data_IF_123798296248
#
_entry.id   IF_123798296248
#
_cell.length_a   1.000
_cell.length_b   1.000
_cell.length_c   1.000
_cell.angle_alpha   90.00
_cell.angle_beta   90.00
_cell.angle_gamma   90.00
#
_symmetry.space_group_name_H-M   'P 1'
#
loop_
_entity.id
_entity.type
_entity.pdbx_description
1 polymer ?
#
# COMPACT_ATOMS: atom_id res chain seq x y z
N UNK A 1 -16.68 0.91 14.44
CA UNK A 1 -17.52 1.44 15.25
C UNK A 1 -17.09 2.56 16.40
N UNK A 2 -17.63 3.72 16.44
CA UNK A 2 -17.03 4.58 17.82
C UNK A 2 -17.70 4.37 19.03
N UNK A 3 -16.57 4.22 19.83
CA UNK A 3 -16.62 4.06 21.21
C UNK A 3 -17.40 4.69 22.03
N UNK A 4 -17.57 6.15 21.66
CA UNK A 4 -18.30 7.50 22.57
C UNK A 4 -19.78 7.28 22.31
N UNK A 5 -20.38 6.06 21.66
CA UNK A 5 -21.79 6.03 21.18
C UNK A 5 -21.71 5.10 22.38
N UNK A 6 -23.26 6.13 23.49
CA UNK A 6 -23.25 5.50 24.41
C UNK A 6 -24.51 4.36 24.58
N UNK A 7 -24.39 2.97 25.34
CA UNK A 7 -26.08 2.25 25.07
C UNK A 7 -25.84 1.17 23.98
N UNK A 8 -24.32 0.85 23.21
CA UNK A 8 -23.97 0.50 22.12
C UNK A 8 -23.82 -1.04 22.35
N UNK A 9 -24.82 -2.16 21.77
CA UNK A 9 -24.37 -3.63 21.78
C UNK A 9 -22.84 -4.22 20.84
N UNK A 10 -21.79 -5.03 21.24
CA UNK A 10 -21.05 -5.14 19.95
C UNK A 10 -21.34 -5.68 20.19
N UNK A 11 -21.24 -6.90 18.79
CA UNK A 11 -21.58 -8.45 18.23
C UNK A 11 -20.12 -9.13 18.47
N UNK A 12 -18.63 -8.12 17.89
CA UNK A 12 -17.83 -8.71 18.15
C UNK A 12 -17.08 -7.55 18.67
N UNK A 13 -15.77 -7.76 19.68
CA UNK A 13 -14.98 -7.10 20.10
C UNK A 13 -13.65 -6.76 19.33
N UNK A 14 -13.47 -5.78 19.45
CA UNK A 14 -11.59 -5.47 18.92
C UNK A 14 -10.99 -6.56 19.61
N UNK A 15 -9.92 -6.87 18.63
CA UNK A 15 -8.84 -8.13 19.59
C UNK A 15 -7.91 -6.94 19.38
N UNK A 16 -7.27 -7.11 19.68
CA UNK A 16 -5.61 -5.66 20.13
C UNK A 16 -4.56 -6.83 19.54
N UNK A 17 -4.03 -6.50 18.13
CA UNK A 17 -2.82 -7.21 17.86
C UNK A 17 -1.69 -6.72 18.69
N UNK A 18 -0.94 -7.94 18.73
CA UNK A 18 0.20 -7.68 19.05
C UNK A 18 1.21 -8.00 17.76
N UNK A 19 2.17 -7.76 18.72
CA UNK A 19 3.97 -7.78 17.37
C UNK A 19 3.32 -7.91 15.72
N UNK A 20 3.19 -6.62 15.79
CA UNK A 20 2.61 -6.03 14.17
C UNK A 20 4.14 -6.36 13.59
N UNK A 21 4.43 -5.96 12.52
CA UNK A 21 5.27 -5.70 11.95
C UNK A 21 6.23 -4.39 11.90
N UNK A 22 5.46 -3.50 12.50
CA UNK A 22 5.76 -2.28 13.04
C UNK A 22 6.84 -2.58 14.56
N UNK A 23 5.86 -2.96 15.12
CA UNK A 23 6.14 -3.15 16.58
C UNK A 23 8.18 -4.06 16.38
N UNK A 24 7.56 -5.22 15.68
CA UNK A 24 8.83 -6.26 15.57
C UNK A 24 9.95 -5.41 15.13
N UNK A 25 9.89 -4.30 14.54
CA UNK A 25 10.83 -3.04 13.46
C UNK A 25 11.32 -2.18 14.73
N UNK A 26 10.56 -1.44 15.65
CA UNK A 26 10.90 -1.36 16.29
C UNK A 26 11.35 -1.94 17.61
N UNK A 27 10.71 -2.93 17.56
CA UNK A 27 11.92 -4.11 19.20
C UNK A 27 12.93 -4.10 18.21
N UNK A 28 13.43 -4.47 17.02
CA UNK A 28 15.11 -4.05 16.69
C UNK A 28 16.04 -2.86 16.36
N UNK A 29 15.29 -1.97 16.67
CA UNK A 29 15.44 -0.57 16.93
C UNK A 29 15.80 -0.28 15.59
N UNK A 30 15.23 -0.65 14.45
CA UNK A 30 14.81 -0.33 13.34
C UNK A 30 13.91 0.92 12.68
N UNK A 31 14.57 1.61 11.63
CA UNK A 31 13.93 2.66 11.02
C UNK A 31 12.81 2.14 10.15
N UNK A 32 11.76 3.28 10.19
CA UNK A 32 10.85 3.20 9.40
C UNK A 32 9.60 4.02 8.37
N UNK A 33 9.47 4.32 7.07
CA UNK A 33 8.66 4.96 6.90
C UNK A 33 7.79 4.41 6.07
N UNK A 34 6.43 5.45 6.46
CA UNK A 34 4.85 4.96 6.08
C UNK A 34 4.46 6.48 5.11
N UNK A 35 4.27 6.00 4.01
CA UNK A 35 3.98 7.00 2.84
C UNK A 35 2.95 6.72 1.63
N UNK A 36 2.05 7.50 1.59
CA UNK A 36 0.83 7.54 0.97
C UNK A 36 0.59 9.09 0.96
N UNK A 37 -0.68 8.95 -0.03
CA UNK A 37 -1.44 10.04 -0.47
C UNK A 37 -3.19 9.80 0.65
N UNK A 38 -3.66 11.09 1.18
CA UNK A 38 -4.32 11.29 1.55
C UNK A 38 -5.31 10.04 2.15
N UNK A 39 -6.14 9.15 0.76
CA UNK A 39 -6.87 8.05 1.11
C UNK A 39 -6.43 7.00 1.03
N UNK A 40 -5.01 6.67 1.18
CA UNK A 40 -4.48 5.43 1.79
C UNK A 40 -3.93 5.68 2.90
N UNK A 41 -3.26 6.95 3.02
CA UNK A 41 -2.59 6.86 4.78
C UNK A 41 -3.07 6.37 5.88
N UNK A 42 -4.22 6.06 6.19
CA UNK A 42 -4.32 4.91 7.37
C UNK A 42 -4.33 3.54 6.93
N UNK A 43 -4.27 3.39 5.38
CA UNK A 43 -4.20 2.07 5.59
C UNK A 43 -2.32 1.90 6.08
N UNK A 44 -1.55 2.65 5.25
CA UNK A 44 -0.26 2.02 5.84
C UNK A 44 0.42 2.75 7.52
N UNK A 45 -0.49 3.30 7.80
CA UNK A 45 -0.20 3.64 9.68
C UNK A 45 -1.28 3.10 10.33
N UNK A 46 -2.12 3.65 10.54
CA UNK A 46 -3.67 3.05 11.58
C UNK A 46 -3.66 1.39 11.48
N UNK A 47 -3.92 1.10 10.21
CA UNK A 47 -4.29 -0.47 10.09
C UNK A 47 -3.47 -0.84 9.86
N UNK A 48 -2.39 -0.53 9.71
CA UNK A 48 -1.35 -1.60 9.38
C UNK A 48 -0.32 -2.09 10.49
N UNK A 49 -0.69 -0.90 11.89
CA UNK A 49 -0.37 -0.89 13.12
C UNK A 49 -1.56 -1.50 14.25
N UNK A 50 -2.30 -2.39 13.31
CA UNK A 50 -3.10 -3.11 13.91
C UNK A 50 -4.52 -2.47 14.55
N UNK A 51 -4.84 -0.97 13.97
CA UNK A 51 -5.82 -0.15 14.60
C UNK A 51 -5.27 0.70 16.24
N UNK A 52 -3.79 0.79 16.34
CA UNK A 52 -2.97 1.95 16.71
C UNK A 52 -2.63 2.99 16.30
N UNK A 53 -3.29 4.00 16.71
CA UNK A 53 -2.72 5.56 15.84
C UNK A 53 -1.57 6.60 16.24
N UNK A 54 -0.70 5.87 17.46
CA UNK A 54 0.36 6.41 17.99
C UNK A 54 1.16 5.50 16.99
N UNK A 55 2.07 6.72 16.38
CA UNK A 55 3.53 6.45 15.91
C UNK A 55 4.56 4.66 16.43
N UNK A 56 5.16 4.09 15.81
CA UNK A 56 5.74 3.08 16.74
C UNK A 56 7.07 3.60 16.98
N UNK A 57 8.08 3.08 17.74
CA UNK A 57 9.06 4.08 17.84
C UNK A 57 10.33 3.87 16.65
N UNK A 58 10.35 4.93 15.82
CA UNK A 58 11.55 4.90 14.70
C UNK A 58 10.74 5.17 13.46
N UNK A 59 9.45 4.89 13.37
CA UNK A 59 8.88 5.71 12.54
C UNK A 59 7.90 6.61 12.07
N UNK A 60 8.82 6.89 10.66
CA UNK A 60 8.21 8.19 10.07
C UNK A 60 7.26 8.18 9.30
N UNK A 61 6.01 8.80 9.63
CA UNK A 61 4.64 9.34 8.76
C UNK A 61 5.06 10.12 7.79
N UNK A 62 4.42 10.06 6.37
CA UNK A 62 5.01 11.02 5.48
C UNK A 62 4.13 11.02 4.38
N UNK A 63 3.08 12.06 4.58
CA UNK A 63 1.19 12.44 4.14
C UNK A 63 1.65 13.09 3.28
N UNK A 64 1.09 12.59 1.85
CA UNK A 64 0.90 14.01 0.25
C UNK A 64 -0.70 13.59 0.58
N UNK A 65 -1.07 14.75 0.08
CA UNK A 65 -2.55 15.10 -0.14
C UNK A 65 -2.86 15.23 -1.23
N UNK A 66 -4.14 14.13 -1.46
CA UNK A 66 -4.53 13.81 -2.54
C UNK A 66 -5.32 15.11 -3.09
N UNK A 67 -5.61 15.08 -4.44
CA UNK A 67 -6.20 16.21 -5.40
C UNK A 67 -7.36 16.61 -4.89
N UNK A 68 -7.90 17.70 -5.16
CA UNK A 68 -10.02 17.64 -4.54
C UNK A 68 -10.24 18.34 -5.98
N UNK A 69 -10.46 16.66 -6.44
CA UNK A 69 -10.93 16.44 -7.27
C UNK A 69 -12.66 15.92 -7.06
N UNK A 70 -14.18 15.76 -7.91
CA UNK A 70 -15.61 15.33 -7.53
C UNK A 70 -14.75 13.99 -7.37
N UNK A 71 -14.08 13.33 -8.38
CA UNK A 71 -13.92 11.78 -8.78
C UNK A 71 -12.94 11.98 -9.51
N UNK A 72 -12.28 10.75 -8.58
CA UNK A 72 -10.72 10.37 -9.05
C UNK A 72 -10.50 10.26 -10.76
N UNK A 73 -11.69 10.01 -11.81
CA UNK A 73 -11.76 9.82 -13.17
C UNK A 73 -11.11 11.13 -13.44
N UNK A 74 -11.20 11.57 -13.03
CA UNK A 74 -11.00 13.36 -13.09
C UNK A 74 -9.99 13.90 -13.30
N UNK A 75 -8.83 13.08 -12.47
CA UNK A 75 -7.43 13.39 -12.31
C UNK A 75 -7.07 12.04 -11.87
N UNK A 76 -7.04 10.87 -13.08
CA UNK A 76 -6.13 9.34 -12.39
C UNK A 76 -5.08 9.29 -12.31
N UNK A 77 -3.78 10.92 -12.21
CA UNK A 77 -2.63 10.32 -11.76
C UNK A 77 -2.73 10.63 -10.22
N UNK A 78 -3.64 11.10 -9.74
CA UNK A 78 -3.72 11.41 -8.32
C UNK A 78 -2.54 12.13 -8.05
N UNK A 79 -1.88 11.67 -6.59
CA UNK A 79 -0.65 12.13 -6.25
C UNK A 79 0.22 11.44 -6.49
N UNK A 80 0.01 9.99 -6.90
CA UNK A 80 1.47 9.47 -7.45
C UNK A 80 2.26 10.16 -7.79
N UNK A 81 2.96 10.98 -8.63
CA UNK A 81 4.01 11.97 -9.00
C UNK A 81 4.77 12.60 -7.85
N UNK A 82 3.76 12.95 -6.63
CA UNK A 82 4.33 13.67 -5.51
C UNK A 82 4.56 12.63 -4.47
N UNK A 83 3.87 11.50 -4.17
CA UNK A 83 4.36 10.38 -3.29
C UNK A 83 5.73 9.52 -4.32
N UNK A 84 5.67 9.11 -5.29
CA UNK A 84 6.84 8.72 -6.16
C UNK A 84 8.06 9.27 -5.69
N UNK A 85 7.94 10.75 -5.60
CA UNK A 85 9.14 11.81 -5.47
C UNK A 85 9.65 11.46 -3.94
N UNK A 86 8.86 11.21 -2.96
CA UNK A 86 8.93 11.37 -1.64
C UNK A 86 9.27 10.48 -0.94
N UNK A 87 9.02 8.62 -1.83
CA UNK A 87 9.35 7.58 -2.04
C UNK A 87 11.00 7.49 -2.02
N UNK A 88 11.07 8.18 -3.40
CA UNK A 88 12.44 7.92 -4.19
C UNK A 88 13.89 8.71 -3.50
N UNK A 89 13.47 9.77 -2.24
CA UNK A 89 13.81 10.70 -2.07
C UNK A 89 14.05 9.84 -0.39
N UNK A 90 13.48 9.56 0.28
CA UNK A 90 13.36 8.21 1.25
C UNK A 90 14.41 7.35 0.88
N UNK A 91 14.08 6.39 -0.16
CA UNK A 91 15.38 5.72 -0.74
C UNK A 91 16.85 5.70 -1.00
N UNK A 92 16.89 7.10 -1.17
CA UNK A 92 18.34 7.71 -1.64
C UNK A 92 19.06 7.76 -0.34
N UNK A 93 17.91 8.61 0.47
CA UNK A 93 18.48 9.21 2.05
C UNK A 93 19.31 8.01 3.13
N UNK A 94 19.16 6.94 2.74
CA UNK A 94 19.56 5.90 4.02
C UNK A 94 19.52 5.91 5.19
N UNK A 95 18.08 7.53 5.58
CA UNK A 95 17.78 7.07 6.30
C UNK A 95 17.19 5.54 7.22
N UNK A 96 16.01 5.26 6.25
CA UNK A 96 14.79 3.92 6.97
C UNK A 96 15.73 2.71 6.65
N UNK A 97 15.23 1.66 7.09
CA UNK A 97 15.78 0.31 7.15
C UNK A 97 14.49 -0.07 6.21
N UNK A 98 13.33 0.05 6.69
CA UNK A 98 12.23 -0.48 6.03
C UNK A 98 11.50 1.00 5.61
N UNK A 99 10.50 1.00 3.87
CA UNK A 99 9.69 1.60 3.97
C UNK A 99 8.82 1.17 2.95
N UNK A 100 7.43 2.42 3.68
CA UNK A 100 6.05 1.20 2.95
C UNK A 100 5.10 2.05 2.55
N UNK A 101 5.32 2.08 1.58
CA UNK A 101 4.13 2.92 0.66
C UNK A 101 3.14 2.72 -0.42
N UNK A 102 1.55 3.15 0.00
CA UNK A 102 0.65 2.81 -0.91
C UNK A 102 0.40 3.72 -2.15
N UNK A 103 0.24 3.17 -3.11
CA UNK A 103 -0.39 4.33 -4.73
C UNK A 103 -1.57 3.98 -4.38
N UNK A 104 -2.57 5.10 -4.31
CA UNK A 104 -4.38 4.35 -4.33
C UNK A 104 -4.87 4.60 -5.71
N UNK A 105 -3.60 5.04 -6.82
CA UNK A 105 -4.24 5.48 -7.93
C UNK A 105 -5.60 4.21 -8.72
N UNK A 106 -5.19 3.07 -8.44
CA UNK A 106 -5.80 1.61 -8.93
C UNK A 106 -6.75 1.53 -8.09
N UNK A 107 -7.34 1.58 -6.95
CA UNK A 107 -7.71 1.24 -6.22
C UNK A 107 -9.28 2.67 -6.32
N UNK A 108 -8.69 3.81 -6.10
CA UNK A 108 -9.75 4.79 -6.00
C UNK A 108 -9.89 5.38 -7.39
N UNK A 109 -9.60 5.07 -8.11
CA UNK A 109 -9.87 5.40 -9.60
C UNK A 109 -10.87 3.77 -10.16
N UNK A 110 -10.25 2.97 -9.80
CA UNK A 110 -11.16 1.88 -10.09
C UNK A 110 -12.51 1.86 -9.77
N UNK A 111 -12.91 2.48 -8.57
CA UNK A 111 -14.08 2.87 -7.99
C UNK A 111 -15.03 3.48 -8.89
N UNK A 112 -14.51 4.14 -9.47
CA UNK A 112 -15.31 4.94 -10.64
C UNK A 112 -15.92 3.97 -11.27
N UNK A 113 -15.63 2.96 -11.79
CA UNK A 113 -15.77 2.18 -13.24
C UNK A 113 -15.81 3.00 -14.32
N UNK A 114 -14.92 3.79 -15.04
CA UNK A 114 -14.43 4.60 -15.68
C UNK A 114 -13.22 3.91 -16.45
N UNK A 115 -13.34 3.10 -17.12
CA UNK A 115 -12.48 2.27 -17.79
C UNK A 115 -10.71 3.01 -18.40
N UNK A 116 -10.66 3.77 -19.13
CA UNK A 116 -9.64 4.64 -19.62
C UNK A 116 -9.23 5.30 -18.62
N UNK A 117 -9.92 5.85 -17.16
CA UNK A 117 -9.54 6.65 -16.57
C UNK A 117 -8.37 5.42 -15.44
N UNK A 118 -8.56 4.51 -15.23
CA UNK A 118 -8.50 2.88 -14.91
C UNK A 118 -6.73 2.55 -14.98
N UNK A 119 -7.04 2.83 -16.70
CA UNK A 119 -5.57 2.68 -17.71
C UNK A 119 -4.49 3.85 -16.67
N UNK A 120 -5.49 4.93 -17.45
CA UNK A 120 -4.22 6.19 -16.91
C UNK A 120 -3.66 6.22 -15.48
N UNK A 121 -4.33 5.20 -14.65
CA UNK A 121 -4.64 5.60 -13.28
C UNK A 121 -3.21 4.47 -13.04
N UNK A 122 -3.27 3.21 -13.60
CA UNK A 122 -1.94 2.50 -14.07
C UNK A 122 -0.87 2.74 -14.52
N UNK A 123 -0.86 2.95 -15.97
CA UNK A 123 -0.01 3.91 -16.46
C UNK A 123 0.86 4.80 -15.49
N UNK A 124 0.60 6.07 -14.80
CA UNK A 124 1.20 6.66 -13.72
C UNK A 124 1.70 5.89 -12.76
N UNK A 125 0.87 5.25 -12.18
CA UNK A 125 1.86 4.01 -11.08
C UNK A 125 2.71 3.26 -11.59
N UNK A 126 3.26 2.73 -13.11
CA UNK A 126 4.15 1.94 -13.47
C UNK A 126 5.20 2.59 -13.83
N UNK A 127 4.93 3.98 -14.23
CA UNK A 127 6.01 4.64 -13.68
C UNK A 127 6.56 5.55 -12.34
N UNK A 128 5.62 5.44 -11.53
CA UNK A 128 6.20 5.70 -10.60
C UNK A 128 6.99 4.56 -9.82
N UNK A 129 6.63 3.15 -9.96
CA UNK A 129 7.31 2.04 -9.88
C UNK A 129 8.52 1.50 -10.11
N UNK A 130 8.97 2.25 -11.71
CA UNK A 130 10.10 2.58 -12.44
C UNK A 130 11.10 3.19 -11.87
N UNK A 131 10.75 3.95 -11.37
CA UNK A 131 11.49 5.19 -10.49
C UNK A 131 11.58 4.61 -9.00
N UNK A 132 10.97 3.95 -8.30
CA UNK A 132 11.46 3.33 -7.92
C UNK A 132 12.61 2.10 -7.57
N UNK A 133 11.99 1.06 -8.42
CA UNK A 133 12.80 0.32 -8.62
C UNK A 133 14.50 0.47 -9.20
N UNK A 134 14.48 1.84 -10.23
CA UNK A 134 15.86 2.36 -10.13
C UNK A 134 16.80 2.93 -8.88
N UNK A 135 15.94 3.52 -7.87
CA UNK A 135 16.32 4.07 -6.49
C UNK A 135 16.89 2.87 -5.56
N UNK A 136 16.12 1.53 -5.80
CA UNK A 136 16.23 0.94 -4.85
C UNK A 136 17.55 0.11 -5.46
N UNK A 137 17.78 -0.15 -6.57
CA UNK A 137 18.74 -0.24 -6.79
C UNK A 137 19.91 0.18 -7.04
N UNK A 138 20.18 1.56 -6.95
CA UNK A 138 21.12 2.81 -6.72
C UNK A 138 21.43 2.37 -5.13
N UNK A 139 20.54 2.03 -4.36
CA UNK A 139 21.06 1.94 -2.67
C UNK A 139 20.90 0.35 -2.52
N UNK A 140 21.20 -0.28 -3.55
CA UNK A 140 21.57 -2.25 -3.01
C UNK A 140 20.28 -2.61 -2.17
N UNK A 141 19.13 -2.16 -2.00
CA UNK A 141 18.25 -2.34 -1.70
C UNK A 141 17.37 -3.74 -1.99
N UNK A 142 16.41 -4.33 -1.30
CA UNK A 142 15.42 -5.07 -1.73
C UNK A 142 14.36 -4.47 -1.79
N UNK A 143 13.12 -5.12 -2.69
CA UNK A 143 11.95 -4.42 -2.89
C UNK A 143 10.56 -5.04 -3.04
N UNK A 144 9.44 -5.38 -2.74
CA UNK A 144 8.35 -6.26 -3.12
C UNK A 144 7.50 -5.30 -3.68
N UNK A 145 7.10 -5.79 -4.66
CA UNK A 145 5.51 -5.06 -5.02
C UNK A 145 4.69 -5.98 -5.61
N UNK A 146 3.17 -5.21 -4.85
CA UNK A 146 1.90 -6.10 -4.19
C UNK A 146 1.15 -5.41 -4.31
N UNK A 147 -0.26 -5.41 -4.11
CA UNK A 147 -1.43 -4.78 -4.30
C UNK A 147 -2.24 -5.91 -3.12
N UNK A 148 -2.66 -4.84 -2.11
CA UNK A 148 -3.54 -5.80 -1.06
C UNK A 148 -4.86 -5.95 -1.52
N UNK A 149 -5.52 -6.51 -2.61
CA UNK A 149 -6.44 -6.75 -2.43
C UNK A 149 -6.95 -6.59 -4.62
N UNK A 150 -7.92 -7.00 -5.12
CA UNK A 150 -7.82 -6.75 -6.57
C UNK A 150 -9.38 -5.58 -6.42
N UNK A 151 -9.10 -4.58 -7.65
CA UNK A 151 -10.35 -3.46 -7.93
C UNK A 151 -10.07 -3.34 -9.36
N UNK A 152 -8.96 -2.44 -10.23
CA UNK A 152 -9.03 -2.24 -11.63
C UNK A 152 -8.63 -3.05 -12.60
N UNK A 153 -8.58 -4.73 -12.39
CA UNK A 153 -8.31 -5.39 -13.16
C UNK A 153 -9.41 -5.89 -13.28
N UNK A 154 -10.37 -5.67 -12.93
CA UNK A 154 -12.27 -6.08 -13.25
C UNK A 154 -12.97 -4.77 -12.97
N UNK A 155 -13.48 -3.96 -14.30
CA UNK A 155 -14.39 -2.77 -14.35
C UNK A 155 -15.44 -3.34 -14.64
N UNK A 156 -15.76 -4.61 -15.19
CA UNK A 156 -17.43 -4.98 -15.61
C UNK A 156 -17.44 -6.48 -14.97
N UNK A 157 -18.96 -6.23 -14.56
CA UNK A 157 -18.99 -7.32 -14.41
C UNK A 157 -19.65 -8.88 -15.42
N UNK A 158 -19.15 -9.50 -15.37
CA UNK A 158 -19.02 -10.49 -16.78
C UNK A 158 -20.19 -11.10 -17.05
N UNK A 159 -21.23 -11.33 -15.74
CA UNK A 159 -22.75 -11.63 -16.30
C UNK A 159 -23.19 -10.47 -16.85
N UNK A 160 -23.66 -9.52 -16.05
CA UNK A 160 -24.13 -8.38 -16.47
C UNK A 160 -24.16 -7.50 -17.64
N UNK A 161 -22.67 -7.26 -17.26
CA UNK A 161 -21.91 -6.38 -18.73
C UNK A 161 -22.03 -4.84 -18.35
N UNK A 162 -22.82 -4.93 -16.69
CA UNK A 162 -22.67 -3.40 -16.02
C UNK A 162 -21.39 -3.10 -15.12
N UNK A 163 -21.24 -1.75 -15.34
CA UNK A 163 -19.60 -1.55 -14.23
C UNK A 163 -19.65 -2.21 -12.89
N UNK A 164 -18.61 -2.92 -12.88
CA UNK A 164 -18.37 -3.33 -11.46
C UNK A 164 -17.19 -2.58 -10.58
N UNK A 165 -17.43 -1.54 -9.74
CA UNK A 165 -16.68 -1.19 -9.13
C UNK A 165 -16.36 -1.45 -7.40
N UNK A 166 -16.77 -2.60 -6.99
CA UNK A 166 -16.56 -3.35 -6.42
C UNK A 166 -14.60 -3.76 -6.09
N UNK A 167 -14.15 -4.20 -4.97
CA UNK A 167 -13.08 -4.66 -4.64
C UNK A 167 -13.67 -6.62 -4.99
N UNK A 168 -12.31 -7.25 -5.56
CA UNK A 168 -12.17 -8.36 -6.32
C UNK A 168 -11.58 -9.23 -5.20
N UNK A 169 -11.80 -10.44 -5.41
CA UNK A 169 -10.77 -11.69 -4.59
C UNK A 169 -10.09 -12.40 -5.47
N UNK A 170 -9.57 -11.74 -6.57
CA UNK A 170 -8.75 -12.07 -7.85
C UNK A 170 -7.32 -12.05 -6.84
N UNK A 171 -6.74 -12.98 -7.50
CA UNK A 171 -4.99 -13.33 -7.08
C UNK A 171 -4.54 -11.91 -7.66
N UNK A 172 -3.58 -10.99 -6.42
CA UNK A 172 -3.09 -10.01 -6.62
C UNK A 172 -1.42 -10.49 -7.03
N UNK A 173 -0.54 -9.77 -7.66
CA UNK A 173 0.82 -9.93 -8.28
C UNK A 173 1.74 -9.53 -6.80
N UNK A 174 2.67 -10.43 -6.74
CA UNK A 174 4.07 -10.34 -5.74
C UNK A 174 4.90 -10.50 -6.13
N UNK A 175 5.62 -9.39 -6.49
CA UNK A 175 7.14 -8.89 -7.15
C UNK A 175 8.32 -9.27 -6.33
N UNK A 176 9.38 -10.25 -6.43
CA UNK A 176 10.41 -9.76 -5.41
C UNK A 176 11.23 -9.06 -6.43
N UNK A 177 12.03 -7.74 -6.06
CA UNK A 177 13.22 -6.49 -7.19
C UNK A 177 14.73 -6.89 -6.37
N UNK A 178 15.57 -6.96 -7.08
CA UNK A 178 16.91 -6.63 -6.61
C UNK A 178 17.09 -7.47 -5.39
N UNK A 179 16.69 -8.89 -5.54
CA UNK A 179 17.07 -10.14 -4.76
C UNK A 179 18.16 -11.05 -4.96
N UNK A 180 18.55 -11.58 -4.19
CA UNK A 180 19.65 -12.40 -4.55
C UNK A 180 19.49 -13.64 -5.27
N UNK A 181 20.27 -13.66 -6.49
CA UNK A 181 19.89 -15.04 -7.68
C UNK A 181 18.97 -15.94 -7.40
N UNK A 182 19.54 -16.74 -6.32
CA UNK A 182 19.34 -18.07 -6.36
C UNK A 182 17.74 -17.82 -4.72
N UNK A 183 17.49 -16.85 -4.87
CA UNK A 183 16.09 -16.49 -4.12
C UNK A 183 15.09 -16.72 -5.02
N UNK A 184 14.19 -17.52 -4.41
CA UNK A 184 12.80 -17.86 -5.02
C UNK A 184 11.44 -17.82 -3.80
N UNK A 185 10.49 -17.37 -4.60
CA UNK A 185 8.97 -17.35 -3.98
C UNK A 185 8.43 -18.50 -4.38
N UNK A 186 7.61 -18.54 -3.08
CA UNK A 186 7.19 -20.43 -3.27
C UNK A 186 5.62 -19.69 -3.96
N UNK A 187 5.24 -20.95 -4.57
CA UNK A 187 4.09 -20.58 -5.14
C UNK A 187 2.90 -20.62 -4.32
N UNK A 188 1.65 -20.46 -4.31
CA UNK A 188 0.41 -20.51 -3.34
C UNK A 188 0.23 -19.27 -1.98
N UNK A 189 1.40 -18.63 -2.16
CA UNK A 189 1.25 -17.53 -1.11
C UNK A 189 0.23 -16.35 -1.09
N UNK A 190 0.00 -15.90 0.74
CA UNK A 190 -0.79 -15.22 0.91
C UNK A 190 -0.52 -13.37 0.98
N UNK A 191 -1.05 -12.53 1.53
CA UNK A 191 -1.12 -11.44 1.99
C UNK A 191 -0.43 -11.68 3.45
N UNK A 192 -0.49 -12.65 4.24
CA UNK A 192 -0.02 -12.81 5.45
C UNK A 192 1.25 -13.62 5.49
N UNK A 193 1.52 -13.66 4.65
CA UNK A 193 2.91 -14.41 4.22
C UNK A 193 4.27 -13.03 3.81
N UNK A 194 3.54 -11.68 3.96
CA UNK A 194 4.18 -10.45 3.28
C UNK A 194 5.65 -10.32 4.43
N UNK A 195 4.85 -9.88 5.39
CA UNK A 195 5.46 -9.39 6.62
C UNK A 195 6.88 -10.40 7.12
N UNK A 196 6.33 -11.74 6.75
CA UNK A 196 7.24 -12.81 7.29
C UNK A 196 8.48 -12.94 6.25
N UNK A 197 8.12 -12.55 4.98
CA UNK A 197 8.76 -12.72 4.10
C UNK A 197 10.03 -12.03 4.01
N UNK A 198 9.62 -10.46 4.68
CA UNK A 198 10.50 -9.31 4.91
C UNK A 198 11.43 -9.84 5.93
N UNK A 199 10.34 -10.44 7.23
CA UNK A 199 11.53 -10.49 8.17
C UNK A 199 12.63 -11.58 7.88
N UNK A 200 12.80 -12.65 6.77
CA UNK A 200 13.58 -13.59 6.92
C UNK A 200 14.77 -13.06 5.51
N UNK A 201 14.51 -11.82 5.05
CA UNK A 201 15.35 -11.07 3.93
C UNK A 201 16.36 -10.25 5.48
#
# INVERSE_FOLDING_TARGET
YDDTIQNKQVAFHKVQLHNTFGEYLAAHNMTQARIAETEKYAHVTFFFNGGVEEPNPGEDRILVKSPKVATYDLQPEMSAPAVCEKLTDAIRSGKYDVIIVNFANPDMVGHTGVENAAVKAIEAVDECVGKAVEAIKEVDGVMFICADHGNAEQLVDYETGEPYTAHTTNPVPFILVNADADMKLREGGALCDIAPTLIEL
#
